data_IF_427810631753
#
_entry.id   IF_427810631753
#
_cell.length_a   1.000
_cell.length_b   1.000
_cell.length_c   1.000
_cell.angle_alpha   90.00
_cell.angle_beta   90.00
_cell.angle_gamma   90.00
#
_symmetry.space_group_name_H-M   'P 1'
#
loop_
_entity.id
_entity.type
_entity.pdbx_description
1 polymer ?
#
# COMPACT_ATOMS: atom_id res chain seq x y z
N UNK A 1 28.02 -10.90 1.07
CA UNK A 1 28.12 -10.64 -0.18
C UNK A 1 29.53 -10.48 -0.04
N UNK A 2 29.69 -11.27 -1.48
CA UNK A 2 30.90 -11.00 -2.05
C UNK A 2 31.66 -9.89 -3.04
N UNK A 3 32.61 -9.38 -2.88
CA UNK A 3 33.26 -8.35 -4.44
C UNK A 3 32.95 -8.81 -5.87
N UNK A 4 32.04 -7.96 -6.52
CA UNK A 4 31.07 -8.56 -7.57
C UNK A 4 30.14 -9.19 -7.35
N UNK A 5 29.15 -9.67 -6.63
CA UNK A 5 28.16 -10.29 -6.21
C UNK A 5 27.07 -9.10 -7.01
N UNK A 6 26.47 -9.44 -7.25
CA UNK A 6 24.96 -8.43 -7.67
C UNK A 6 23.57 -9.46 -7.06
N UNK A 7 23.01 -8.06 -6.18
CA UNK A 7 22.28 -8.55 -5.35
C UNK A 7 20.84 -7.97 -6.18
N UNK A 8 19.51 -8.65 -6.31
CA UNK A 8 18.51 -7.84 -6.39
C UNK A 8 17.22 -8.38 -5.36
N UNK A 9 16.96 -7.71 -5.07
CA UNK A 9 15.97 -7.54 -3.87
C UNK A 9 15.24 -6.45 -3.62
N UNK A 10 14.43 -6.82 -2.24
CA UNK A 10 13.56 -5.48 -1.53
C UNK A 10 15.16 -5.39 -0.31
N UNK A 11 15.47 -3.79 0.08
CA UNK A 11 16.79 -3.58 0.28
C UNK A 11 16.08 -2.27 1.16
N UNK A 12 15.15 -1.90 1.03
CA UNK A 12 14.74 -0.36 1.81
C UNK A 12 15.40 0.90 1.97
N UNK A 13 16.19 1.02 0.55
CA UNK A 13 17.31 2.04 0.32
C UNK A 13 16.61 3.38 0.76
N UNK A 14 15.61 3.93 1.05
CA UNK A 14 15.08 5.48 0.77
C UNK A 14 14.94 5.17 2.61
N UNK A 15 14.67 3.83 3.66
CA UNK A 15 14.04 4.04 4.92
C UNK A 15 14.91 3.63 5.70
N UNK A 16 15.96 2.81 5.10
CA UNK A 16 17.58 2.63 5.63
C UNK A 16 18.68 2.33 4.98
N UNK A 17 18.55 3.99 4.57
CA UNK A 17 19.92 4.58 3.51
C UNK A 17 21.33 3.85 3.88
N UNK A 18 21.85 3.46 5.24
CA UNK A 18 23.24 3.39 5.99
C UNK A 18 23.14 1.77 5.60
N UNK A 19 22.47 0.70 4.92
CA UNK A 19 22.42 -0.42 4.61
C UNK A 19 22.94 -0.64 3.31
N UNK A 20 22.63 0.60 2.69
CA UNK A 20 23.48 0.46 1.10
C UNK A 20 25.20 0.66 1.27
N UNK A 21 25.35 1.45 2.25
CA UNK A 21 26.98 1.71 2.39
C UNK A 21 27.30 -0.09 2.21
N UNK A 22 26.64 -0.64 3.80
CA UNK A 22 27.55 -1.57 4.07
C UNK A 22 27.67 -2.88 3.07
N UNK A 23 26.46 -2.55 2.13
CA UNK A 23 26.19 -3.55 0.42
C UNK A 23 27.28 -2.51 -0.52
N UNK A 24 27.74 -1.58 0.01
CA UNK A 24 28.91 -1.00 -1.06
C UNK A 24 29.67 -1.55 -0.48
N UNK A 25 30.57 -1.05 0.71
CA UNK A 25 31.88 -1.40 1.23
C UNK A 25 32.33 -2.83 1.04
N UNK A 26 30.96 -3.78 0.79
CA UNK A 26 31.63 -5.18 0.10
C UNK A 26 32.10 -5.46 -1.10
N UNK A 27 31.57 -4.44 -1.93
CA UNK A 27 32.12 -4.50 -3.37
C UNK A 27 30.95 -5.28 -4.53
N UNK A 28 30.30 -5.15 -3.46
CA UNK A 28 28.59 -5.89 -4.38
C UNK A 28 27.86 -4.60 -4.82
N UNK A 29 26.85 -5.34 -5.70
CA UNK A 29 26.06 -4.63 -7.03
C UNK A 29 24.63 -4.55 -6.50
N UNK A 30 23.82 -3.87 -5.77
CA UNK A 30 22.68 -3.50 -5.10
C UNK A 30 21.47 -3.14 -6.37
N UNK A 31 20.50 -3.93 -6.62
CA UNK A 31 19.40 -3.51 -7.30
C UNK A 31 18.07 -3.53 -6.40
N UNK A 32 17.51 -2.47 -6.33
CA UNK A 32 15.90 -2.02 -5.12
C UNK A 32 15.13 -2.72 -6.25
N UNK A 33 14.32 -3.38 -6.07
CA UNK A 33 12.93 -3.61 -6.22
C UNK A 33 12.02 -2.68 -6.13
N UNK A 34 12.10 -2.13 -5.02
CA UNK A 34 11.32 -1.01 -4.76
C UNK A 34 11.31 0.35 -5.53
N UNK A 35 12.67 0.35 -5.72
CA UNK A 35 12.97 1.39 -6.78
C UNK A 35 12.78 1.57 -8.28
N UNK A 36 12.26 0.27 -8.41
CA UNK A 36 11.29 0.19 -9.65
C UNK A 36 10.65 1.29 -10.34
N UNK A 37 11.39 2.02 -11.47
CA UNK A 37 10.40 3.22 -12.06
C UNK A 37 8.84 3.14 -12.47
N UNK A 38 8.35 3.98 -12.15
CA UNK A 38 6.45 4.08 -12.06
C UNK A 38 6.13 3.93 -14.08
N UNK A 39 6.96 3.45 -14.93
CA UNK A 39 7.12 3.61 -16.57
C UNK A 39 5.98 2.16 -16.71
N UNK A 40 5.27 2.67 -17.92
CA UNK A 40 4.57 1.38 -18.77
C UNK A 40 5.55 -0.16 -18.67
N UNK A 41 6.40 0.09 -19.78
CA UNK A 41 7.50 -0.86 -19.94
C UNK A 41 8.07 -1.50 -18.54
N UNK A 42 7.76 -0.79 -17.45
CA UNK A 42 8.38 -1.49 -15.48
C UNK A 42 7.77 -2.07 -15.10
N UNK A 43 6.19 -2.22 -15.45
CA UNK A 43 4.89 -2.34 -14.96
C UNK A 43 5.22 -3.82 -14.26
N UNK A 44 5.47 -4.79 -15.43
CA UNK A 44 5.85 -5.92 -15.17
C UNK A 44 7.06 -6.63 -13.72
N UNK A 45 7.94 -5.61 -14.34
CA UNK A 45 9.06 -5.58 -12.65
C UNK A 45 8.55 -5.01 -11.42
N UNK A 46 6.91 -4.37 -11.70
CA UNK A 46 6.86 -3.93 -10.04
C UNK A 46 6.86 -5.34 -9.22
N UNK A 47 7.46 -5.30 -7.88
CA UNK A 47 6.65 -5.85 -6.78
C UNK A 47 6.32 -5.19 -5.93
N UNK A 48 5.93 -4.22 -5.92
CA UNK A 48 5.62 -3.53 -4.39
C UNK A 48 3.72 -3.45 -5.09
N UNK A 49 3.42 -3.25 -6.60
CA UNK A 49 2.42 -3.62 -6.88
C UNK A 49 1.61 -5.25 -7.31
N UNK A 50 2.86 -5.94 -7.11
CA UNK A 50 2.46 -7.53 -6.75
C UNK A 50 1.92 -7.59 -5.49
N UNK A 51 2.71 -7.28 -4.50
CA UNK A 51 2.77 -7.59 -3.00
C UNK A 51 1.22 -6.64 -2.65
N UNK A 52 1.44 -5.26 -3.08
CA UNK A 52 -0.01 -4.82 -2.58
C UNK A 52 -1.31 -5.37 -3.19
N UNK A 53 -1.06 -5.89 -4.03
CA UNK A 53 -2.19 -7.00 -4.69
C UNK A 53 -2.87 -7.92 -4.00
N UNK A 54 -1.67 -8.64 -3.05
CA UNK A 54 -2.16 -9.36 -2.16
C UNK A 54 -2.52 -9.02 -0.91
N UNK A 55 -1.76 -8.01 -0.70
CA UNK A 55 -1.89 -7.41 1.02
C UNK A 55 -3.90 -7.18 1.19
N UNK A 56 -4.01 -6.37 -0.10
CA UNK A 56 -5.50 -6.08 -0.43
C UNK A 56 -6.31 -7.20 -0.54
N UNK A 57 -6.12 -8.45 -1.29
CA UNK A 57 -7.05 -9.39 -0.94
C UNK A 57 -6.81 -10.11 0.41
N UNK A 58 -6.02 -10.00 1.03
CA UNK A 58 -6.22 -10.58 2.15
C UNK A 58 -6.52 -9.49 3.42
N UNK A 59 -6.35 -8.50 3.16
CA UNK A 59 -7.24 -7.17 4.11
C UNK A 59 -8.46 -7.63 4.36
N UNK A 60 -8.99 -8.03 3.49
CA UNK A 60 -10.74 -8.29 2.71
C UNK A 60 -11.17 -9.66 3.79
N UNK A 61 -10.13 -10.73 3.57
CA UNK A 61 -10.48 -12.19 4.20
C UNK A 61 -10.60 -11.99 5.96
N UNK A 62 -9.11 -11.12 6.27
CA UNK A 62 -9.36 -10.62 7.60
C UNK A 62 -10.37 -10.12 8.16
N UNK A 63 -10.56 -9.18 7.34
CA UNK A 63 -12.05 -8.34 8.14
C UNK A 63 -12.61 -9.29 8.00
N UNK A 64 -13.39 -10.15 6.95
CA UNK A 64 -14.48 -11.03 6.86
C UNK A 64 -14.86 -12.15 7.44
N UNK A 65 -13.31 -12.70 8.47
CA UNK A 65 -12.83 -13.56 9.18
C UNK A 65 -13.32 -12.99 10.62
N UNK A 66 -13.08 -11.42 11.14
CA UNK A 66 -13.12 -10.97 12.57
C UNK A 66 -14.41 -9.97 12.57
N UNK A 67 -14.76 -10.24 11.35
CA UNK A 67 -16.51 -9.27 11.57
C UNK A 67 -17.22 -10.64 12.05
N UNK A 68 -17.80 -10.20 12.86
CA UNK A 68 -19.13 -11.17 12.94
C UNK A 68 -20.61 -10.59 12.40
N UNK A 69 -20.77 -10.60 11.39
CA UNK A 69 -21.55 -10.32 10.66
C UNK A 69 -21.30 -10.78 8.83
N UNK A 70 -22.55 -11.17 7.96
CA UNK A 70 -22.21 -11.92 6.90
C UNK A 70 -21.80 -10.62 5.75
N UNK A 71 -20.87 -10.33 5.05
CA UNK A 71 -20.37 -9.75 3.67
C UNK A 71 -22.09 -9.56 2.88
N UNK A 72 -22.21 -10.74 2.12
CA UNK A 72 -23.43 -10.60 1.77
C UNK A 72 -24.60 -10.65 1.73
N UNK A 73 -25.71 -9.71 0.94
CA UNK A 73 -27.05 -9.74 1.16
C UNK A 73 -27.27 -11.31 0.81
N UNK A 74 -28.33 -11.76 2.10
CA UNK A 74 -28.90 -12.68 1.21
C UNK A 74 -31.08 -12.80 2.29
N UNK A 75 -31.35 -13.63 1.67
CA UNK A 75 -32.56 -13.95 1.67
C UNK A 75 -33.22 -14.99 1.94
N UNK A 76 -33.36 -15.52 3.61
CA UNK A 76 -33.28 -16.19 4.64
C UNK A 76 -34.25 -17.09 5.02
N UNK A 77 -34.68 -17.99 5.67
CA UNK A 77 -35.84 -18.12 6.08
C UNK A 77 -36.30 -17.38 7.02
N UNK A 78 -35.23 -16.91 7.82
CA UNK A 78 -35.31 -15.67 8.66
C UNK A 78 -35.80 -14.39 8.60
N UNK A 79 -35.47 -14.38 7.32
CA UNK A 79 -35.66 -12.91 6.79
C UNK A 79 -34.17 -12.27 5.78
N UNK A 80 -34.41 -10.86 6.00
CA UNK A 80 -33.20 -10.57 4.49
C UNK A 80 -32.38 -10.11 5.57
N UNK A 81 -31.03 -10.53 5.77
CA UNK A 81 -29.44 -9.94 6.00
C UNK A 81 -29.21 -8.82 5.46
N UNK A 82 -28.62 -7.95 5.84
CA UNK A 82 -28.33 -6.89 5.17
C UNK A 82 -26.82 -7.07 4.91
N UNK A 83 -26.33 -6.39 3.55
CA UNK A 83 -24.91 -6.68 3.41
C UNK A 83 -24.05 -5.98 4.18
N UNK A 84 -23.11 -6.50 4.66
CA UNK A 84 -21.47 -5.60 5.05
C UNK A 84 -20.95 -4.31 4.57
N UNK A 85 -21.12 -3.27 4.91
CA UNK A 85 -20.68 -1.89 4.55
C UNK A 85 -19.32 -1.62 5.16
N UNK A 86 -18.44 -2.12 4.10
CA UNK A 86 -16.66 -1.72 4.06
C UNK A 86 -15.97 -0.42 3.33
N UNK A 87 -15.51 0.21 3.83
CA UNK A 87 -15.11 1.63 3.55
C UNK A 87 -13.65 1.35 3.69
N UNK A 88 -12.68 1.65 2.30
CA UNK A 88 -11.73 1.99 1.82
C UNK A 88 -10.92 3.03 1.54
N UNK A 89 -10.00 3.04 2.47
CA UNK A 89 -9.45 4.36 2.51
C UNK A 89 -8.20 4.51 1.38
N UNK A 90 -7.94 5.20 0.88
CA UNK A 90 -7.18 4.87 -0.38
C UNK A 90 -7.34 3.55 -1.31
N UNK A 91 -7.05 4.30 -2.57
CA UNK A 91 -7.51 3.47 -3.95
C UNK A 91 -6.27 3.82 -4.71
N UNK A 92 -5.12 3.08 -4.30
CA UNK A 92 -3.89 2.42 -4.88
C UNK A 92 -4.33 1.05 -5.21
N UNK A 93 -3.00 0.18 -5.39
CA UNK A 93 -3.01 -1.04 -6.18
C UNK A 93 -3.87 -2.22 -4.96
N UNK A 94 -3.48 -1.76 -3.68
CA UNK A 94 -3.91 -2.46 -2.61
C UNK A 94 -5.18 -2.46 -2.17
N UNK A 95 -6.02 -0.73 -2.15
CA UNK A 95 -7.22 0.19 -2.11
C UNK A 95 -7.79 -0.72 -3.25
N UNK A 96 -7.73 -0.63 -4.54
CA UNK A 96 -8.35 -1.20 -5.34
C UNK A 96 -8.51 -2.85 -5.53
N UNK A 97 -7.28 -3.65 -4.96
CA UNK A 97 -7.58 -4.99 -4.50
C UNK A 97 -8.70 -5.29 -3.53
N UNK A 98 -8.74 -4.44 -2.55
CA UNK A 98 -9.34 -4.53 -1.39
C UNK A 98 -11.05 -4.31 -2.03
N UNK A 99 -11.68 -3.07 -2.55
CA UNK A 99 -12.41 -3.11 -3.37
C UNK A 99 -13.43 -4.41 -4.07
N UNK A 100 -12.49 -4.85 -4.70
CA UNK A 100 -13.00 -5.85 -5.97
C UNK A 100 -13.20 -7.35 -4.97
N UNK A 101 -11.98 -7.07 -3.74
CA UNK A 101 -12.23 -8.57 -3.25
C UNK A 101 -13.63 -8.17 -2.07
N UNK A 102 -14.00 -7.05 -1.26
CA UNK A 102 -15.07 -7.18 -1.05
C UNK A 102 -16.31 -7.38 -1.57
N UNK A 103 -16.13 -6.79 -3.02
CA UNK A 103 -17.07 -6.84 -3.57
C UNK A 103 -17.59 -8.05 -3.95
N UNK A 104 -16.34 -9.13 -4.93
CA UNK A 104 -17.02 -10.33 -4.80
C UNK A 104 -17.37 -11.23 -3.51
N UNK A 105 -17.35 -10.75 -2.13
CA UNK A 105 -17.90 -10.81 -1.47
C UNK A 105 -19.13 -11.14 -0.92
N UNK A 106 -19.77 -9.84 -2.13
CA UNK A 106 -21.17 -9.19 -1.53
C UNK A 106 -21.48 -8.29 -0.70
N UNK A 107 -20.45 -7.49 -0.56
CA UNK A 107 -20.74 -5.89 0.70
C UNK A 107 -20.78 -5.22 0.14
N UNK A 108 -21.46 -4.26 0.59
CA UNK A 108 -21.80 -2.52 -0.54
C UNK A 108 -20.07 -1.86 0.28
N UNK A 109 -19.68 -1.83 -0.88
CA UNK A 109 -18.04 -0.73 -0.62
C UNK A 109 -18.27 0.83 -1.32
N UNK A 110 -17.69 1.40 -0.19
CA UNK A 110 -17.53 2.79 -0.34
C UNK A 110 -15.91 3.01 -0.10
N UNK A 111 -15.45 4.21 -1.30
CA UNK A 111 -13.88 4.36 -1.03
C UNK A 111 -13.69 5.61 -1.03
N UNK A 112 -12.55 6.04 -0.56
CA UNK A 112 -12.47 7.20 -0.62
C UNK A 112 -10.38 7.78 -1.09
N UNK A 113 -10.32 8.46 -1.98
CA UNK A 113 -8.89 8.66 -2.39
C UNK A 113 -8.80 10.04 -2.58
N UNK A 114 -7.92 11.23 -2.35
CA UNK A 114 -7.18 12.40 -2.68
C UNK A 114 -7.06 12.30 -3.80
N UNK A 115 -6.93 11.96 -5.15
CA UNK A 115 -6.24 11.79 -5.91
C UNK A 115 -7.90 11.77 -6.61
N UNK A 116 -8.09 12.71 -7.59
CA UNK A 116 -9.50 12.51 -8.71
C UNK A 116 -9.95 11.21 -9.80
N UNK A 117 -8.01 11.10 -9.80
CA UNK A 117 -8.15 10.42 -11.51
C UNK A 117 -8.16 8.60 -10.91
N UNK A 118 -8.55 8.39 -9.41
CA UNK A 118 -8.67 7.05 -9.21
C UNK A 118 -10.88 7.11 -9.37
N UNK A 119 -11.50 7.90 -9.03
CA UNK A 119 -13.05 7.71 -9.10
C UNK A 119 -13.42 7.00 -10.21
N UNK A 120 -13.17 7.13 -11.68
CA UNK A 120 -13.47 6.09 -12.80
C UNK A 120 -12.98 4.46 -12.50
N UNK A 121 -12.18 4.16 -11.53
CA UNK A 121 -11.68 2.75 -11.42
C UNK A 121 -11.96 2.17 -10.10
N UNK A 122 -12.32 2.97 -9.11
CA UNK A 122 -13.69 2.60 -7.99
C UNK A 122 -14.73 2.80 -8.35
N UNK A 123 -15.58 2.87 -9.27
CA UNK A 123 -16.69 2.92 -10.07
C UNK A 123 -16.86 1.86 -10.63
N UNK A 124 -15.34 1.89 -11.90
CA UNK A 124 -15.53 0.60 -12.48
C UNK A 124 -15.33 -1.11 -11.53
N UNK A 125 -15.19 -0.86 -10.27
CA UNK A 125 -15.22 -2.14 -9.62
C UNK A 125 -16.70 -2.25 -8.94
N UNK A 126 -17.62 -1.35 -9.12
CA UNK A 126 -18.82 -1.29 -8.50
C UNK A 126 -18.88 -0.86 -7.05
N UNK A 127 -18.14 0.03 -6.75
CA UNK A 127 -17.94 0.88 -5.57
C UNK A 127 -18.50 2.20 -5.74
N UNK A 128 -18.78 2.60 -4.54
CA UNK A 128 -19.64 3.99 -4.68
C UNK A 128 -18.39 5.28 -4.08
N UNK A 129 -17.82 6.05 -4.75
CA UNK A 129 -16.97 7.17 -5.09
C UNK A 129 -17.13 8.13 -3.40
N UNK A 130 -16.82 7.91 -2.43
CA UNK A 130 -17.06 9.38 -1.53
C UNK A 130 -16.39 10.73 -1.85
N UNK A 131 -16.79 11.52 -2.37
CA UNK A 131 -16.34 12.59 -2.73
C UNK A 131 -16.10 13.82 -1.92
N UNK A 132 -15.67 14.63 -1.53
CA UNK A 132 -15.45 16.00 -0.87
C UNK A 132 -15.68 17.28 -1.62
N UNK A 133 -16.95 17.83 -0.84
CA UNK A 133 -17.39 18.89 -1.99
C UNK A 133 -16.22 19.89 -1.63
N UNK A 134 -15.10 19.81 -2.80
CA UNK A 134 -13.98 20.85 -2.81
C UNK A 134 -13.67 20.92 -4.22
N UNK A 135 -13.29 22.31 -4.78
CA UNK A 135 -12.51 22.37 -5.90
C UNK A 135 -11.20 22.02 -6.12
N UNK A 136 -10.59 20.45 -6.26
CA UNK A 136 -9.21 19.88 -5.95
C UNK A 136 -8.48 20.16 -7.22
N UNK A 137 -8.19 21.22 -7.43
CA UNK A 137 -7.00 21.88 -8.51
C UNK A 137 -5.38 21.21 -7.95
N UNK A 138 -4.81 19.84 -8.09
CA UNK A 138 -3.57 19.99 -8.05
C UNK A 138 -3.12 19.17 -7.02
N UNK A 139 -3.92 17.59 -6.34
CA UNK A 139 -4.07 17.01 -5.31
C UNK A 139 -2.72 15.55 -5.53
N UNK A 140 -2.01 15.56 -6.63
CA UNK A 140 -0.93 14.58 -7.39
C UNK A 140 0.44 15.26 -7.38
N UNK A 141 1.24 14.80 -7.32
CA UNK A 141 2.70 14.71 -7.53
C UNK A 141 3.39 14.28 -8.87
N UNK A 142 3.88 14.46 -9.66
CA UNK A 142 4.89 13.94 -10.92
C UNK A 142 4.76 12.17 -10.56
N UNK A 143 5.00 11.77 -9.48
CA UNK A 143 5.32 10.25 -9.34
C UNK A 143 3.22 9.77 -9.09
N UNK A 144 2.47 10.41 -9.09
CA UNK A 144 1.00 9.86 -8.45
C UNK A 144 0.74 9.68 -6.82
N UNK A 145 1.59 10.24 -6.59
CA UNK A 145 1.28 10.57 -4.97
C UNK A 145 0.10 11.25 -4.11
N UNK A 146 -0.02 11.50 -2.99
CA UNK A 146 -0.88 12.40 -2.94
C UNK A 146 -0.50 13.63 -2.17
N UNK A 147 -0.42 15.50 -2.58
CA UNK A 147 -0.08 16.53 -1.90
C UNK A 147 -0.82 17.13 -0.67
N UNK A 148 -0.07 17.36 0.29
CA UNK A 148 -0.44 18.01 1.45
C UNK A 148 -1.26 19.29 0.48
N UNK A 149 -2.91 19.13 1.78
CA UNK A 149 -4.04 19.89 1.80
C UNK A 149 -4.23 21.13 2.55
N UNK A 150 -4.86 21.58 1.94
CA UNK A 150 -5.65 23.38 2.94
C UNK A 150 -6.36 22.75 4.36
N UNK A 151 -6.09 23.79 4.96
CA UNK A 151 -6.77 23.40 6.57
C UNK A 151 -8.85 23.09 6.37
N UNK A 152 -8.79 24.18 5.56
CA UNK A 152 -10.43 23.67 5.25
C UNK A 152 -10.85 22.62 4.51
N UNK A 153 -10.20 21.82 3.85
CA UNK A 153 -10.58 21.00 2.76
C UNK A 153 -9.79 19.67 4.15
N UNK A 154 -8.73 19.76 5.39
CA UNK A 154 -8.60 18.83 6.17
C UNK A 154 -10.04 18.73 7.30
N UNK A 155 -10.21 20.00 7.69
CA UNK A 155 -11.61 19.90 8.21
C UNK A 155 -12.91 19.18 7.79
N UNK A 156 -13.40 19.38 6.47
CA UNK A 156 -14.37 18.91 5.67
C UNK A 156 -14.02 17.47 5.37
N UNK A 157 -13.17 16.86 4.89
CA UNK A 157 -12.47 15.90 5.09
C UNK A 157 -12.65 15.16 6.27
N UNK A 158 -12.43 15.49 7.08
CA UNK A 158 -12.31 14.66 8.69
C UNK A 158 -13.75 14.82 8.87
N UNK A 159 -15.14 15.67 8.67
CA UNK A 159 -16.29 15.91 8.71
C UNK A 159 -16.96 14.45 8.10
N UNK A 160 -16.40 14.24 7.17
CA UNK A 160 -17.06 13.31 5.97
C UNK A 160 -16.82 11.89 6.20
N UNK A 161 -15.39 11.84 6.64
CA UNK A 161 -14.78 10.71 7.14
C UNK A 161 -15.22 10.05 8.48
N UNK A 162 -15.65 11.11 9.45
CA UNK A 162 -16.09 10.69 10.73
C UNK A 162 -17.63 9.63 10.27
N UNK A 163 -18.40 10.78 9.36
CA UNK A 163 -19.57 9.90 9.21
C UNK A 163 -19.56 8.50 8.75
N UNK A 164 -19.01 8.80 7.77
CA UNK A 164 -18.56 7.72 6.86
C UNK A 164 -18.05 6.19 7.59
N UNK A 165 -17.12 6.63 8.67
CA UNK A 165 -16.10 5.45 9.22
C UNK A 165 -17.35 5.53 10.00
N UNK A 166 -17.75 5.77 10.88
CA UNK A 166 -19.51 5.73 11.73
C UNK A 166 -19.96 4.72 11.48
N UNK A 167 -20.23 4.82 10.23
CA UNK A 167 -21.43 3.94 9.46
C UNK A 167 -20.92 2.87 9.08
N UNK A 168 -19.68 2.34 8.91
CA UNK A 168 -19.23 1.38 8.53
C UNK A 168 -19.21 0.15 9.46
N UNK A 169 -19.11 -1.26 8.57
CA UNK A 169 -18.78 -2.55 9.72
C UNK A 169 -17.40 -2.89 9.51
N UNK A 170 -16.73 -2.65 8.02
CA UNK A 170 -14.97 -2.68 7.91
C UNK A 170 -14.74 -1.21 7.46
N UNK A 171 -13.53 -0.75 7.79
CA UNK A 171 -12.63 -0.08 7.37
C UNK A 171 -11.35 -0.51 6.62
N UNK A 172 -11.00 -0.15 5.91
CA UNK A 172 -9.40 -0.54 5.46
C UNK A 172 -8.14 0.78 4.86
N UNK A 173 -7.59 0.69 5.70
CA UNK A 173 -6.74 1.72 5.22
C UNK A 173 -5.24 1.41 4.75
N UNK A 174 -4.78 2.10 3.71
CA UNK A 174 -4.09 1.96 2.51
C UNK A 174 -3.11 2.86 2.12
N UNK A 175 -3.34 4.24 2.85
CA UNK A 175 -2.33 5.55 2.83
C UNK A 175 -1.07 5.39 2.65
N UNK A 176 -0.07 5.52 2.08
CA UNK A 176 1.51 5.05 2.37
C UNK A 176 2.10 6.33 1.30
N UNK A 177 2.93 6.73 1.94
CA UNK A 177 3.84 7.46 1.57
C UNK A 177 5.70 7.14 1.69
N UNK A 178 5.92 6.47 0.27
CA UNK A 178 7.32 5.96 0.71
C UNK A 178 8.46 6.74 1.37
N UNK A 179 9.29 6.06 2.52
CA UNK A 179 10.00 7.24 3.56
C UNK A 179 9.52 8.08 4.36
N UNK A 180 8.24 7.88 4.69
CA UNK A 180 7.46 8.85 5.39
C UNK A 180 6.53 8.07 6.43
N UNK A 181 6.40 8.63 7.62
CA UNK A 181 5.56 7.94 8.81
C UNK A 181 4.10 7.91 8.05
N UNK A 182 2.99 6.65 8.23
CA UNK A 182 1.89 7.02 7.47
C UNK A 182 1.27 8.19 8.54
N UNK A 183 0.13 8.87 7.74
CA UNK A 183 -0.99 9.37 8.19
C UNK A 183 -1.86 9.07 8.89
N UNK A 184 -2.48 9.42 10.00
CA UNK A 184 -3.25 8.92 10.90
C UNK A 184 -5.11 9.58 9.49
N UNK A 185 -5.53 8.87 9.59
CA UNK A 185 -7.09 9.32 8.77
C UNK A 185 -7.80 9.33 9.39
N UNK A 186 -8.12 8.01 10.17
CA UNK A 186 -9.00 7.53 11.27
C UNK A 186 -8.49 7.77 12.51
N UNK A 187 -9.52 8.53 12.94
CA UNK A 187 -8.89 8.55 14.74
C UNK A 187 -9.58 7.76 15.65
N UNK A 188 -8.80 7.83 17.27
CA UNK A 188 -9.73 7.07 17.82
C UNK A 188 -11.09 7.61 18.24
N UNK A 189 -11.78 8.80 17.75
CA UNK A 189 -12.90 9.13 17.85
C UNK A 189 -13.93 8.57 16.77
N UNK A 190 -13.65 8.92 15.66
CA UNK A 190 -13.95 8.00 14.31
C UNK A 190 -14.05 6.50 15.05
N UNK A 191 -13.11 5.89 15.78
CA UNK A 191 -13.73 4.24 15.36
C UNK A 191 -14.28 4.15 17.09
N UNK A 192 -14.45 5.06 17.99
CA UNK A 192 -15.55 5.05 19.27
C UNK A 192 -17.23 5.30 18.63
N UNK A 193 -17.31 5.83 17.37
CA UNK A 193 -18.83 6.14 16.70
C UNK A 193 -19.06 4.89 15.90
N UNK A 194 -17.97 4.15 15.80
CA UNK A 194 -18.72 2.95 14.79
C UNK A 194 -19.27 2.13 15.89
N UNK A 195 -20.34 0.78 15.05
CA UNK A 195 -20.95 -0.10 15.55
C UNK A 195 -19.74 -1.29 16.55
N UNK A 196 -20.51 -1.56 17.80
CA UNK A 196 -19.68 -2.73 18.21
C UNK A 196 -20.03 -3.92 17.42
N UNK A 197 -18.69 -4.76 17.28
CA UNK A 197 -17.89 -5.62 16.72
C UNK A 197 -17.22 -5.38 15.07
N UNK A 198 -17.44 -4.00 14.77
CA UNK A 198 -17.01 -3.40 14.21
C UNK A 198 -15.57 -3.87 13.83
N UNK A 199 -14.84 -3.92 12.77
CA UNK A 199 -13.74 -4.30 12.21
C UNK A 199 -12.63 -3.02 11.37
N UNK A 200 -11.45 -2.39 12.08
CA UNK A 200 -10.67 -1.74 10.82
C UNK A 200 -9.18 -2.64 10.49
N UNK A 201 -8.70 -2.36 9.30
CA UNK A 201 -7.30 -3.24 9.23
C UNK A 201 -6.84 -2.24 8.38
N UNK A 202 -6.09 -2.10 8.88
CA UNK A 202 -4.70 -1.37 8.47
C UNK A 202 -3.38 -1.40 8.26
N UNK A 203 -3.43 -1.60 6.53
CA UNK A 203 -2.25 -2.03 5.96
C UNK A 203 -0.95 -0.78 5.99
N UNK A 204 -1.16 0.48 6.70
CA UNK A 204 -0.08 0.99 6.66
C UNK A 204 0.54 0.82 8.18
N UNK A 205 0.00 -0.35 9.19
CA UNK A 205 0.78 -0.65 9.73
C UNK A 205 2.36 -0.50 10.37
N UNK A 206 2.92 -1.01 9.45
CA UNK A 206 4.63 -0.85 9.08
C UNK A 206 5.15 0.44 9.35
N UNK A 207 4.45 1.22 9.06
CA UNK A 207 4.60 3.00 8.99
C UNK A 207 4.19 3.95 10.38
N UNK A 208 3.43 2.79 11.28
CA UNK A 208 2.78 3.51 12.43
C UNK A 208 1.33 3.87 12.61
N UNK A 209 0.83 2.72 11.12
CA UNK A 209 -0.90 3.41 10.85
C UNK A 209 -1.49 4.46 10.06
N UNK A 210 -2.45 4.42 9.69
CA UNK A 210 -3.27 5.22 8.99
C UNK A 210 -4.68 5.20 10.26
N UNK A 211 -4.99 4.22 11.38
CA UNK A 211 -5.99 4.40 12.38
C UNK A 211 -4.98 4.87 13.99
N UNK A 212 -5.39 4.94 14.46
CA UNK A 212 -4.79 6.09 15.38
C UNK A 212 -4.98 4.80 16.42
N UNK A 213 -5.36 3.79 16.47
CA UNK A 213 -5.47 2.72 17.77
C UNK A 213 -4.37 1.30 16.99
N UNK A 214 -4.07 1.93 16.13
CA UNK A 214 -3.16 0.80 15.49
C UNK A 214 -2.12 0.31 16.28
N UNK A 215 -1.35 -0.63 16.26
CA UNK A 215 -0.13 -1.44 16.72
C UNK A 215 0.23 -2.44 15.90
N UNK A 216 1.43 -2.62 15.38
CA UNK A 216 2.00 -3.48 14.37
C UNK A 216 1.88 -4.91 14.61
N UNK A 217 1.01 -5.67 14.13
CA UNK A 217 1.13 -7.32 14.58
C UNK A 217 0.35 -7.59 15.47
N UNK A 218 -0.80 -6.67 16.58
CA UNK A 218 -1.57 -6.58 17.59
C UNK A 218 -2.90 -6.70 16.63
N UNK A 219 -4.33 -7.37 17.11
CA UNK A 219 -4.74 -7.19 17.39
C UNK A 219 -6.00 -6.62 18.61
N UNK A 220 -6.48 -4.78 18.55
CA UNK A 220 -6.87 -4.08 19.42
C UNK A 220 -7.80 -4.37 19.39
N UNK A 221 -8.64 -4.15 20.90
CA UNK A 221 -10.22 -4.53 20.81
C UNK A 221 -10.83 -2.91 21.48
N UNK A 222 -10.94 -1.75 21.04
CA UNK A 222 -11.29 -0.80 21.83
C UNK A 222 -12.44 -0.70 22.66
N UNK A 223 -12.57 0.80 23.33
CA UNK A 223 -13.85 0.53 24.60
C UNK A 223 -14.92 -0.06 24.02
N UNK A 224 -15.16 0.77 22.50
CA UNK A 224 -16.66 0.17 22.11
C UNK A 224 -16.61 -0.98 21.78
N UNK A 225 -15.76 -2.01 21.39
CA UNK A 225 -15.89 -3.31 21.10
C UNK A 225 -15.73 -3.43 19.31
N UNK A 226 -14.88 -2.43 19.00
CA UNK A 226 -14.17 -2.16 17.40
C UNK A 226 -13.00 -3.13 17.61
N UNK A 227 -12.57 -3.81 16.50
CA UNK A 227 -11.39 -4.43 16.19
C UNK A 227 -11.00 -3.55 15.50
N UNK A 228 -9.49 -3.55 16.18
CA UNK A 228 -8.34 -2.61 14.64
C UNK A 228 -7.26 -4.02 14.50
N UNK A 229 -7.31 -4.20 13.48
CA UNK A 229 -6.06 -5.27 12.55
C UNK A 229 -4.80 -4.17 12.16
N UNK A 230 -3.23 -4.47 12.53
CA UNK A 230 -2.71 -3.56 12.18
C UNK A 230 -1.07 -4.68 11.52
N UNK A 231 -1.55 -5.43 10.62
CA UNK A 231 -0.79 -6.45 9.90
C UNK A 231 0.11 -6.03 9.42
N UNK A 232 1.46 -6.48 9.94
CA UNK A 232 2.79 -6.28 9.01
C UNK A 232 3.31 -7.68 7.66
N UNK A 233 3.66 -7.65 6.96
CA UNK A 233 4.00 -8.58 6.41
C UNK A 233 2.88 -9.34 5.51
N UNK A 234 1.63 -8.72 5.14
CA UNK A 234 0.44 -9.44 4.71
C UNK A 234 0.57 -10.52 3.79
N UNK A 235 1.45 -10.26 2.37
CA UNK A 235 1.72 -10.72 1.35
C UNK A 235 2.30 -12.37 1.88
N UNK A 236 3.09 -12.41 2.58
CA UNK A 236 4.02 -13.80 3.12
C UNK A 236 2.59 -14.74 3.80
N UNK A 237 1.09 -14.10 4.06
CA UNK A 237 0.49 -15.30 4.50
C UNK A 237 -0.64 -15.57 3.26
N UNK A 238 0.21 -15.24 2.16
CA UNK A 238 -0.32 -15.97 0.77
C UNK A 238 0.87 -16.11 0.33
N UNK A 239 1.49 -17.14 0.16
CA UNK A 239 3.32 -16.92 0.17
C UNK A 239 3.23 -17.82 -1.01
N UNK A 240 2.53 -19.10 -1.49
CA UNK A 240 2.04 -19.65 -3.12
C UNK A 240 2.53 -18.11 -3.85
N UNK A 241 1.91 -17.62 -4.22
CA UNK A 241 0.84 -16.62 -5.16
C UNK A 241 2.15 -15.17 -4.70
N UNK A 242 2.37 -15.31 -3.83
CA UNK A 242 3.57 -14.12 -3.28
C UNK A 242 4.97 -14.63 -4.27
N UNK A 243 5.53 -15.72 -3.38
CA UNK A 243 6.38 -15.86 -4.17
C UNK A 243 6.52 -16.43 -5.80
N UNK A 244 5.68 -16.35 -6.52
CA UNK A 244 5.11 -16.63 -7.64
C UNK A 244 5.67 -15.27 -8.74
N UNK A 245 4.38 -14.57 -8.25
CA UNK A 245 4.89 -12.73 -8.83
C UNK A 245 5.84 -12.14 -8.54
N UNK A 246 6.47 -12.25 -6.92
CA UNK A 246 7.55 -11.92 -6.55
C UNK A 246 8.87 -12.21 -7.41
N UNK A 247 8.68 -13.59 -7.71
CA UNK A 247 10.07 -14.41 -8.82
C UNK A 247 9.70 -14.49 -10.10
N UNK A 248 8.49 -13.97 -10.81
CA UNK A 248 7.79 -13.06 -12.50
C UNK A 248 8.60 -11.69 -12.29
N UNK A 249 8.58 -10.51 -11.23
CA UNK A 249 8.88 -9.65 -11.48
C UNK A 249 10.63 -9.18 -11.27
N UNK A 250 10.98 -10.32 -10.38
CA UNK A 250 12.86 -10.67 -10.33
C UNK A 250 13.20 -11.18 -11.84
N UNK A 251 13.01 -11.98 -12.43
CA UNK A 251 13.07 -12.39 -13.21
C UNK A 251 12.92 -11.56 -14.87
N UNK A 252 12.26 -10.91 -14.28
CA UNK A 252 11.68 -9.86 -15.48
C UNK A 252 12.88 -8.87 -15.94
N UNK A 253 13.00 -8.26 -14.33
CA UNK A 253 14.17 -7.27 -14.06
C UNK A 253 15.66 -8.02 -14.68
N UNK A 254 16.07 -9.08 -14.35
CA UNK A 254 17.31 -10.01 -14.51
C UNK A 254 17.49 -9.99 -16.16
N UNK A 255 16.44 -10.53 -16.74
CA UNK A 255 16.07 -10.79 -17.85
C UNK A 255 16.69 -8.96 -18.84
N UNK A 256 16.09 -7.96 -18.13
CA UNK A 256 16.38 -7.01 -18.48
C UNK A 256 17.31 -6.18 -18.85
N UNK A 257 18.23 -6.78 -17.51
CA UNK A 257 19.59 -6.35 -17.21
C UNK A 257 20.48 -7.07 -17.75
N UNK A 258 20.21 -8.28 -18.18
CA UNK A 258 21.14 -9.43 -18.71
C UNK A 258 21.37 -9.06 -20.41
N UNK A 259 22.41 -9.09 -21.06
CA UNK A 259 22.33 -9.31 -22.31
C UNK A 259 23.61 -10.38 -22.81
N UNK A 260 23.47 -12.03 -23.89
CA UNK A 260 24.44 -12.68 -23.74
C UNK A 260 24.71 -13.39 -22.69
N UNK A 261 24.21 -13.53 -21.73
CA UNK A 261 24.19 -14.10 -20.28
C UNK A 261 25.33 -13.64 -19.51
N UNK A 262 25.55 -12.68 -19.62
CA UNK A 262 26.34 -11.76 -19.02
C UNK A 262 25.37 -10.16 -18.18
N UNK A 263 25.67 -9.91 -17.31
CA UNK A 263 24.75 -8.57 -16.59
C UNK A 263 25.25 -7.51 -16.87
N UNK A 264 24.42 -6.35 -17.78
CA UNK A 264 24.93 -5.03 -18.39
C UNK A 264 24.20 -3.77 -17.88
N UNK A 265 24.61 -3.12 -17.10
CA UNK A 265 24.48 -1.92 -16.37
C UNK A 265 24.51 -0.83 -17.08
N UNK A 266 23.28 -0.42 -17.57
CA UNK A 266 23.04 0.70 -18.85
C UNK A 266 23.51 1.66 -17.94
N UNK A 267 23.68 2.99 -17.32
CA UNK A 267 23.14 3.79 -17.02
C UNK A 267 21.80 5.13 -17.57
N UNK A 268 22.43 4.82 -18.87
CA UNK A 268 21.02 5.32 -19.74
C UNK A 268 19.85 4.88 -19.53
N UNK A 269 19.64 3.84 -18.69
CA UNK A 269 18.80 3.09 -18.96
C UNK A 269 17.84 3.28 -17.63
N UNK A 270 16.64 4.35 -17.94
CA UNK A 270 15.99 4.56 -16.39
C UNK A 270 15.47 3.84 -15.82
N UNK A 271 14.94 2.44 -16.30
CA UNK A 271 15.20 1.10 -14.92
C UNK A 271 16.25 0.70 -14.31
N UNK A 272 17.30 0.65 -15.05
CA UNK A 272 18.91 0.03 -14.67
C UNK A 272 18.83 1.54 -13.46
N UNK A 273 18.71 2.34 -14.15
CA UNK A 273 19.27 3.69 -13.29
C UNK A 273 18.63 4.09 -12.14
N UNK A 274 17.34 3.63 -12.23
CA UNK A 274 16.40 3.96 -10.96
C UNK A 274 16.40 2.88 -9.62
N UNK A 275 16.90 1.70 -10.31
CA UNK A 275 16.70 0.35 -9.33
C UNK A 275 18.79 0.14 -8.84
N UNK A 276 19.62 0.97 -9.64
CA UNK A 276 20.84 0.82 -9.49
C UNK A 276 21.54 1.51 -8.09
N UNK A 277 21.52 0.52 -6.68
CA UNK A 277 21.47 1.79 -5.14
C UNK A 277 23.44 1.66 -4.73
N UNK A 278 23.58 0.79 -5.52
CA UNK A 278 25.20 0.53 -4.75
C UNK A 278 26.23 -0.24 -6.20
N UNK A 279 27.25 0.48 -6.67
CA UNK A 279 28.54 -0.26 -7.79
C UNK A 279 29.76 -0.13 -7.15
N UNK A 280 30.68 -1.01 -7.43
CA UNK A 280 31.98 -0.39 -7.44
C UNK A 280 32.66 -0.15 -6.48
N UNK A 281 31.99 -0.51 -4.93
CA UNK A 281 32.46 0.04 -3.64
C UNK A 281 31.52 1.34 -3.26
N UNK A 282 30.32 2.01 -4.21
CA UNK A 282 29.86 3.24 -3.50
C UNK A 282 28.57 3.45 -3.76
N UNK A 283 28.01 3.95 -3.09
CA UNK A 283 26.44 4.09 -3.20
C UNK A 283 26.21 5.28 -4.76
N UNK A 284 25.57 4.52 -5.47
CA UNK A 284 25.37 5.63 -6.54
C UNK A 284 23.58 6.34 -7.28
N UNK A 285 23.09 5.40 -6.49
CA UNK A 285 21.53 6.31 -6.69
C UNK A 285 21.13 7.57 -5.89
N UNK A 286 21.04 8.43 -6.78
CA UNK A 286 20.63 10.14 -6.02
C UNK A 286 20.55 10.12 -5.15
N UNK A 287 18.88 9.69 -4.85
CA UNK A 287 18.02 10.16 -3.41
C UNK A 287 18.98 9.07 -2.80
N UNK A 288 19.81 8.26 -2.70
CA UNK A 288 19.94 7.63 -1.29
C UNK A 288 21.39 7.95 -1.17
N UNK A 289 22.37 8.73 -2.04
CA UNK A 289 23.38 9.43 -2.09
C UNK A 289 22.78 10.90 -0.97
N UNK A 290 21.52 11.47 -1.32
CA UNK A 290 21.15 12.84 -0.51
C UNK A 290 21.16 12.53 0.97
N UNK A 291 20.26 11.51 0.92
CA UNK A 291 19.66 10.80 2.66
C UNK A 291 20.85 10.54 2.89
N UNK A 292 22.02 10.02 2.65
CA UNK A 292 23.71 9.65 3.24
C UNK A 292 24.40 11.08 3.58
N UNK A 293 23.96 12.17 2.95
CA UNK A 293 24.55 13.64 3.12
C UNK A 293 25.87 13.49 2.24
N UNK A 294 26.01 12.39 1.11
CA UNK A 294 26.66 12.32 0.21
C UNK A 294 26.39 13.45 -1.41
N UNK A 295 27.26 14.04 -1.72
CA UNK A 295 26.56 15.49 -3.10
C UNK A 295 26.79 13.77 -3.76
N UNK A 296 25.41 14.54 -4.74
CA UNK A 296 24.67 13.77 -6.08
C UNK A 296 26.35 13.64 -7.24
#
# INVERSE_FOLDING_TARGET
LRDGQAVIGFSEPLGEPAAARDVAERGATALSMELIPRITRAQSMDALSSMATIAGYKAVLLAASALPRMFPMMMTAAGTIKPARVFVIGAGVAGLQAIASARRLGARVEAYDVRPAVKEQVESLGAAFVELPLETGGSEDAGGYAKAQDETFLERQRETMTRVVAASDVVITTALVPGRTAPVLVTAEMVAGMAPGSVVVDLAAERGGNCALTKGDEEVVSDNGVTVLGPTNLPSTVPYHASQMYAKNISTLLLHLTRDGALVLDSDDEITAGTLVSRGGQVVHPRVRELLGEAA
#
